data_IF_871396457050
#
_entry.id   IF_871396457050
#
_cell.length_a   1.000
_cell.length_b   1.000
_cell.length_c   1.000
_cell.angle_alpha   90.00
_cell.angle_beta   90.00
_cell.angle_gamma   90.00
#
_symmetry.space_group_name_H-M   'P 1'
#
loop_
_entity.id
_entity.type
_entity.pdbx_description
1 polymer ?
#
# COMPACT_ATOMS: atom_id res chain seq x y z
N UNK A 1 43.25 2.53 -2.03
CA UNK A 1 42.90 1.12 -2.13
C UNK A 1 41.72 1.35 -3.22
N UNK A 2 41.58 0.97 -4.52
CA UNK A 2 40.53 1.64 -5.48
C UNK A 2 39.41 0.97 -5.93
N UNK A 3 38.15 1.99 -5.58
CA UNK A 3 36.49 1.55 -5.85
C UNK A 3 36.57 0.81 -7.00
N UNK A 4 35.74 -0.45 -7.51
CA UNK A 4 35.06 -0.54 -8.81
C UNK A 4 33.67 -0.08 -8.67
N UNK A 5 33.98 1.24 -10.06
CA UNK A 5 33.00 1.54 -10.32
C UNK A 5 32.13 0.41 -11.38
N UNK A 6 31.53 0.18 -12.22
CA UNK A 6 30.63 -1.11 -12.90
C UNK A 6 30.19 0.64 -14.25
N UNK A 7 30.23 0.03 -15.50
CA UNK A 7 29.70 0.84 -16.46
C UNK A 7 29.45 -0.37 -17.08
N UNK A 8 28.19 -1.03 -17.49
CA UNK A 8 27.47 -1.85 -18.06
C UNK A 8 26.15 -1.16 -19.10
N UNK A 9 26.91 -0.86 -20.51
CA UNK A 9 26.26 -0.36 -21.83
C UNK A 9 25.87 -1.72 -22.56
N UNK A 10 23.76 -1.24 -22.26
CA UNK A 10 23.36 -2.24 -23.59
C UNK A 10 22.41 -1.35 -24.26
N UNK A 11 22.31 -1.36 -25.01
CA UNK A 11 20.86 -0.86 -26.20
C UNK A 11 19.83 -0.73 -26.19
N UNK A 12 19.32 0.21 -26.79
CA UNK A 12 18.31 1.29 -26.83
C UNK A 12 17.42 -0.13 -27.53
N UNK A 13 15.63 -0.12 -26.71
CA UNK A 13 14.66 -0.31 -27.68
C UNK A 13 13.76 0.49 -27.50
N UNK A 14 13.02 1.18 -28.69
CA UNK A 14 11.98 2.12 -28.45
C UNK A 14 10.38 1.45 -28.38
N UNK A 15 10.29 1.97 -26.63
CA UNK A 15 8.89 1.87 -26.53
C UNK A 15 7.73 2.90 -26.75
N UNK A 16 6.94 2.84 -27.80
CA UNK A 16 6.22 3.79 -27.87
C UNK A 16 4.87 4.23 -27.04
N UNK A 17 4.96 5.61 -26.91
CA UNK A 17 3.74 5.76 -25.58
C UNK A 17 2.57 5.85 -26.30
N UNK A 18 1.63 5.48 -25.37
CA UNK A 18 0.18 5.32 -25.51
C UNK A 18 -0.10 6.36 -24.29
N UNK A 19 -0.28 7.50 -24.30
CA UNK A 19 -0.96 8.20 -23.75
C UNK A 19 -2.78 8.19 -24.30
N UNK A 20 -3.33 7.56 -22.99
CA UNK A 20 -4.73 7.40 -23.16
C UNK A 20 -5.61 7.94 -21.51
N UNK A 21 -5.70 9.03 -21.74
CA UNK A 21 -6.63 9.99 -20.99
C UNK A 21 -7.94 9.44 -21.45
N UNK A 22 -8.44 8.77 -20.26
CA UNK A 22 -9.56 8.05 -20.00
C UNK A 22 -10.29 8.71 -18.58
N UNK A 23 -11.36 9.26 -18.53
CA UNK A 23 -12.17 9.47 -17.21
C UNK A 23 -12.80 8.38 -17.17
N UNK A 24 -12.57 7.39 -16.84
CA UNK A 24 -12.88 6.47 -16.09
C UNK A 24 -13.35 6.58 -14.58
N UNK A 25 -14.76 6.66 -14.36
CA UNK A 25 -14.93 6.03 -12.86
C UNK A 25 -14.40 4.62 -11.97
N UNK A 26 -12.82 5.21 -11.97
CA UNK A 26 -12.13 3.80 -11.11
C UNK A 26 -13.24 3.22 -10.42
N UNK A 27 -13.47 1.98 -10.71
CA UNK A 27 -14.56 1.37 -9.58
C UNK A 27 -13.09 0.89 -8.71
N UNK A 28 -13.18 1.17 -7.33
CA UNK A 28 -11.97 0.49 -6.56
C UNK A 28 -12.63 -0.93 -6.56
N UNK A 29 -11.49 -1.94 -7.16
CA UNK A 29 -11.80 -3.38 -6.79
C UNK A 29 -11.72 -3.33 -5.05
N UNK A 30 -12.51 -3.47 -4.35
CA UNK A 30 -12.29 -3.66 -3.06
C UNK A 30 -11.61 -4.95 -2.62
N UNK A 31 -10.64 -5.79 -1.99
CA UNK A 31 -10.10 -7.17 -2.00
C UNK A 31 -11.84 -7.46 -1.04
N UNK A 32 -11.87 -8.77 -1.75
CA UNK A 32 -12.95 -9.31 -0.79
C UNK A 32 -12.86 -9.73 0.77
N UNK A 33 -13.55 -9.99 1.61
CA UNK A 33 -13.04 -10.92 3.51
C UNK A 33 -12.09 -11.77 2.97
N UNK A 34 -12.75 -12.66 2.04
CA UNK A 34 -12.47 -13.95 1.62
C UNK A 34 -10.68 -13.67 1.25
N UNK A 35 -10.21 -12.88 0.06
CA UNK A 35 -9.29 -12.32 -0.45
C UNK A 35 -8.01 -11.81 0.80
N UNK A 36 -8.80 -11.24 1.78
CA UNK A 36 -7.83 -10.71 2.21
C UNK A 36 -7.49 -11.70 3.83
N UNK A 37 -8.33 -12.38 3.87
CA UNK A 37 -7.91 -13.49 4.99
C UNK A 37 -6.69 -14.58 4.64
N UNK A 38 -7.13 -14.75 3.39
CA UNK A 38 -6.09 -15.55 2.48
C UNK A 38 -4.91 -15.03 2.37
N UNK A 39 -4.64 -14.11 2.08
CA UNK A 39 -3.27 -13.04 2.17
C UNK A 39 -2.97 -12.37 3.68
N UNK A 40 -3.82 -12.54 4.43
CA UNK A 40 -3.41 -12.36 5.99
C UNK A 40 -3.65 -10.87 6.16
N UNK A 41 -4.26 -9.77 5.12
CA UNK A 41 -4.76 -8.60 4.98
C UNK A 41 -5.62 -7.99 6.14
N UNK A 42 -5.22 -6.75 7.11
CA UNK A 42 -5.90 -6.20 7.86
C UNK A 42 -7.16 -5.80 7.26
N UNK A 43 -8.72 -6.31 7.51
CA UNK A 43 -9.41 -5.47 7.77
C UNK A 43 -9.41 -4.05 7.71
N UNK A 44 -10.73 -3.76 6.63
CA UNK A 44 -10.74 -2.25 6.26
C UNK A 44 -11.12 -1.63 7.58
N UNK A 45 -10.16 -0.25 7.99
CA UNK A 45 -10.83 0.25 9.09
C UNK A 45 -12.31 1.13 8.62
N UNK A 46 -12.90 1.28 9.64
CA UNK A 46 -14.31 2.20 9.61
C UNK A 46 -14.05 3.93 8.75
N UNK A 47 -15.19 3.96 7.70
CA UNK A 47 -14.41 5.42 7.78
C UNK A 47 -14.98 6.70 8.51
N UNK A 48 -14.03 7.27 8.23
CA UNK A 48 -13.84 8.18 9.36
C UNK A 48 -15.37 9.92 9.20
N UNK A 49 -15.58 9.29 8.05
CA UNK A 49 -17.15 9.99 7.49
C UNK A 49 -17.89 9.06 7.15
N UNK A 50 -19.34 10.25 6.87
CA UNK A 50 -20.00 9.08 6.74
C UNK A 50 -20.43 9.83 5.08
N UNK A 51 -20.08 11.22 5.02
CA UNK A 51 -20.37 12.08 4.34
C UNK A 51 -19.02 12.10 2.97
N UNK A 52 -18.37 11.23 2.82
CA UNK A 52 -17.46 10.97 1.86
C UNK A 52 -16.62 10.28 2.47
N UNK A 53 -16.29 9.10 1.29
CA UNK A 53 -14.83 8.31 1.44
C UNK A 53 -13.67 8.29 0.18
N UNK A 54 -13.89 9.12 -0.59
CA UNK A 54 -12.95 9.10 -2.00
C UNK A 54 -12.87 10.80 -2.44
N UNK A 55 -11.90 11.43 -3.13
CA UNK A 55 -11.90 12.85 -3.21
C UNK A 55 -12.70 13.25 -4.31
N UNK A 56 -13.61 12.59 -4.58
CA UNK A 56 -14.73 13.09 -5.45
C UNK A 56 -15.58 13.25 -4.64
N UNK A 57 -16.33 12.75 -3.88
CA UNK A 57 -17.29 12.55 -2.64
C UNK A 57 -17.17 13.73 -1.76
N UNK A 58 -15.64 13.74 -0.99
CA UNK A 58 -15.38 14.95 -0.83
C UNK A 58 -15.34 16.25 -1.04
N UNK A 59 -15.08 16.85 -2.07
CA UNK A 59 -15.41 17.60 -3.62
C UNK A 59 -16.67 18.02 -3.54
N UNK A 60 -17.57 16.95 -3.68
CA UNK A 60 -19.22 17.19 -3.68
C UNK A 60 -19.47 17.56 -2.48
N UNK A 61 -19.35 17.10 -0.95
CA UNK A 61 -19.43 17.61 -0.01
C UNK A 61 -19.40 18.80 0.88
N UNK A 62 -17.68 19.24 0.26
CA UNK A 62 -17.34 20.51 0.75
C UNK A 62 -17.96 21.48 -0.11
N UNK A 63 -18.15 21.33 -1.64
CA UNK A 63 -19.54 22.34 -2.52
C UNK A 63 -20.71 22.25 -1.33
N UNK A 64 -21.51 21.11 -1.30
CA UNK A 64 -22.42 21.25 -0.93
C UNK A 64 -22.49 22.20 0.27
N UNK A 65 -21.47 22.20 1.39
CA UNK A 65 -21.67 22.51 2.71
C UNK A 65 -20.74 24.01 2.76
N UNK A 66 -20.13 24.60 1.59
CA UNK A 66 -19.85 25.80 1.00
C UNK A 66 -18.38 25.85 1.91
N UNK A 67 -17.93 24.70 2.21
CA UNK A 67 -16.33 24.43 2.65
C UNK A 67 -15.13 25.66 2.07
N UNK A 68 -14.58 26.41 2.83
CA UNK A 68 -13.63 27.69 2.00
C UNK A 68 -12.60 26.81 2.12
N UNK A 69 -12.03 26.79 0.67
CA UNK A 69 -10.90 26.11 0.09
C UNK A 69 -9.66 26.56 0.45
N UNK A 70 -9.53 27.29 1.32
CA UNK A 70 -8.10 27.77 1.98
C UNK A 70 -8.56 27.27 3.61
N UNK A 71 -9.34 26.86 4.47
CA UNK A 71 -9.45 26.21 5.08
C UNK A 71 -8.56 24.95 5.95
N UNK A 72 -8.10 24.69 7.11
CA UNK A 72 -7.15 23.91 7.39
C UNK A 72 -7.90 22.30 6.65
N UNK A 73 -8.75 22.03 7.19
CA UNK A 73 -9.79 21.48 7.01
C UNK A 73 -9.77 20.80 5.48
N UNK A 74 -10.40 21.58 4.72
CA UNK A 74 -10.38 21.23 2.97
C UNK A 74 -8.58 20.90 2.97
N UNK A 75 -7.55 21.85 2.75
CA UNK A 75 -6.27 21.99 2.82
C UNK A 75 -5.94 20.47 2.89
N UNK A 76 -6.32 20.18 4.52
CA UNK A 76 -5.81 18.49 4.77
C UNK A 76 -6.14 17.53 4.13
N UNK A 77 -7.70 17.18 3.90
CA UNK A 77 -8.59 16.27 3.97
C UNK A 77 -8.59 16.17 2.03
N UNK A 78 -8.35 17.22 1.58
CA UNK A 78 -8.33 17.08 0.10
C UNK A 78 -6.32 16.67 0.09
N UNK A 79 -5.63 16.83 0.43
CA UNK A 79 -4.49 16.61 0.41
C UNK A 79 -4.21 15.25 0.87
N UNK A 80 -4.99 14.32 1.70
CA UNK A 80 -5.01 13.31 2.46
C UNK A 80 -5.57 12.15 0.94
N UNK A 81 -6.47 12.52 0.55
CA UNK A 81 -7.19 11.73 -0.27
C UNK A 81 -6.42 12.19 -1.88
N UNK A 82 -5.87 12.89 -1.70
CA UNK A 82 -4.40 13.31 -3.38
C UNK A 82 -3.69 12.00 -3.02
N UNK A 83 -3.29 11.88 -1.89
CA UNK A 83 -2.20 10.50 -1.46
C UNK A 83 -2.36 9.62 -2.00
N UNK A 84 -3.59 9.49 -1.07
CA UNK A 84 -4.05 7.87 -0.56
C UNK A 84 -4.33 7.55 -2.67
N UNK A 85 -5.08 8.22 -3.37
CA UNK A 85 -5.47 8.10 -4.62
C UNK A 85 -3.87 7.78 -5.42
N UNK A 86 -2.88 8.62 -5.35
CA UNK A 86 -1.75 8.48 -5.89
C UNK A 86 -0.78 7.85 -5.71
N UNK A 87 -0.98 7.30 -4.49
CA UNK A 87 0.11 5.84 -4.25
C UNK A 87 -0.26 4.35 -4.40
N UNK A 88 -1.45 4.52 -4.62
CA UNK A 88 -1.66 3.21 -5.86
C UNK A 88 -1.31 2.72 -6.43
N UNK A 89 -0.49 3.92 -7.55
CA UNK A 89 0.28 3.90 -8.51
C UNK A 89 1.43 3.01 -8.31
N UNK A 90 1.69 2.99 -6.83
CA UNK A 90 3.03 2.08 -6.63
C UNK A 90 2.69 1.28 -5.76
N UNK A 91 1.17 0.88 -5.87
CA UNK A 91 1.07 -0.70 -5.07
C UNK A 91 0.74 -0.26 -3.79
N UNK A 92 -0.16 0.50 -3.19
CA UNK A 92 -0.31 0.47 -1.75
C UNK A 92 -2.15 0.81 -2.49
N UNK A 93 -2.10 0.35 -1.04
CA UNK A 93 -4.29 0.36 -0.64
C UNK A 93 -4.19 1.05 0.60
N UNK A 94 -4.59 2.59 0.75
CA UNK A 94 -4.83 2.80 1.73
C UNK A 94 -6.48 3.59 2.03
N UNK A 95 -6.43 3.37 3.19
CA UNK A 95 -7.67 4.24 3.72
C UNK A 95 -7.48 5.12 4.43
N UNK A 96 -8.19 6.01 4.69
CA UNK A 96 -8.30 7.44 5.28
C UNK A 96 -8.93 7.03 6.68
N UNK A 97 -8.04 7.53 7.55
CA UNK A 97 -8.49 7.52 8.97
C UNK A 97 -8.45 8.75 9.95
N UNK A 98 -7.76 9.12 9.00
CA UNK A 98 -7.88 11.17 9.80
C UNK A 98 -8.97 11.71 10.17
N UNK A 99 -8.74 12.23 11.37
CA UNK A 99 -9.88 12.52 11.79
C UNK A 99 -9.62 13.20 13.45
N UNK A 100 -11.11 14.01 14.05
CA UNK A 100 -10.53 13.92 15.71
C UNK A 100 -9.93 12.77 15.97
N UNK A 101 -8.73 12.90 17.70
CA UNK A 101 -8.11 12.03 18.33
C UNK A 101 -7.70 10.65 17.33
N UNK A 102 -7.36 10.92 16.19
CA UNK A 102 -6.44 9.86 15.21
C UNK A 102 -5.09 9.43 15.48
N UNK A 103 -4.68 10.17 16.44
CA UNK A 103 -3.36 9.89 17.24
C UNK A 103 -2.16 10.51 16.12
N UNK A 104 -2.59 11.69 14.99
CA UNK A 104 -1.61 11.78 14.22
C UNK A 104 -1.57 10.95 12.73
N UNK A 105 -2.49 9.90 12.60
CA UNK A 105 -2.63 8.78 11.47
C UNK A 105 -3.99 9.21 11.01
N UNK A 106 -3.33 9.78 9.00
CA UNK A 106 -4.28 10.85 8.46
C UNK A 106 -4.47 9.29 7.87
N UNK A 107 -3.88 7.89 6.96
CA UNK A 107 -4.05 7.00 6.17
C UNK A 107 -3.45 5.06 6.82
N UNK A 108 -3.89 4.58 7.03
CA UNK A 108 -3.74 3.01 7.14
C UNK A 108 -3.76 2.33 5.77
N UNK A 109 -3.42 1.18 5.59
CA UNK A 109 -3.05 0.14 4.64
C UNK A 109 -2.06 -0.77 4.02
N UNK A 110 -1.95 -1.75 3.15
CA UNK A 110 -0.75 -2.03 2.95
C UNK A 110 -0.08 -2.08 1.77
N UNK A 111 0.78 -2.33 1.41
CA UNK A 111 2.09 -2.48 0.65
C UNK A 111 2.15 -3.44 0.02
N UNK A 112 1.86 -3.60 -0.95
CA UNK A 112 2.01 -4.71 -2.11
C UNK A 112 3.15 -4.81 -2.65
N UNK A 113 4.52 -5.09 -2.09
CA UNK A 113 5.34 -5.28 -3.28
C UNK A 113 6.08 -6.36 -4.07
N UNK A 114 6.26 -6.18 -5.44
CA UNK A 114 7.00 -7.18 -6.49
C UNK A 114 7.40 -8.28 -5.45
N UNK A 115 7.38 -10.00 -6.10
CA UNK A 115 7.55 -11.02 -5.08
C UNK A 115 7.10 -10.65 -3.66
N UNK A 116 6.63 -9.78 -3.03
CA UNK A 116 6.35 -10.17 -1.89
C UNK A 116 4.98 -10.14 -1.84
N UNK A 117 4.18 -9.86 -2.80
CA UNK A 117 2.92 -9.15 -3.52
C UNK A 117 1.70 -10.40 -2.61
N UNK A 118 2.10 -11.49 -2.57
CA UNK A 118 1.55 -12.69 -2.17
C UNK A 118 1.75 -13.45 -0.89
N UNK A 119 3.26 -13.10 -0.14
CA UNK A 119 3.70 -13.78 0.98
C UNK A 119 3.13 -12.51 2.02
N UNK A 120 3.36 -11.00 1.95
CA UNK A 120 3.37 -10.37 2.83
C UNK A 120 3.36 -8.60 2.49
N UNK A 121 2.30 -8.45 2.14
CA UNK A 121 2.43 -7.25 1.84
C UNK A 121 2.54 -6.17 3.23
N UNK A 122 3.19 -5.35 3.21
CA UNK A 122 3.78 -4.15 4.53
C UNK A 122 2.68 -3.40 5.00
N UNK A 123 2.16 -3.27 6.13
CA UNK A 123 1.86 -2.78 6.97
C UNK A 123 2.13 -1.66 6.98
N UNK A 124 1.05 -0.33 6.46
CA UNK A 124 1.34 1.20 5.92
C UNK A 124 0.94 1.90 7.28
N UNK A 125 1.37 2.97 7.69
CA UNK A 125 0.58 3.87 8.66
C UNK A 125 1.44 5.30 7.53
N UNK A 126 0.45 6.33 7.18
CA UNK A 126 0.89 7.48 6.62
C UNK A 126 0.33 8.50 7.33
N UNK A 127 1.63 9.49 7.72
CA UNK A 127 1.22 11.22 7.86
C UNK A 127 1.23 11.99 6.96
N UNK A 128 0.43 12.62 6.58
CA UNK A 128 0.20 13.62 5.69
C UNK A 128 0.18 14.88 6.04
N UNK A 129 1.28 16.02 5.57
CA UNK A 129 1.65 17.32 6.38
C UNK A 129 1.49 18.35 4.81
N UNK A 130 0.10 18.52 4.86
CA UNK A 130 0.24 19.53 3.86
C UNK A 130 0.19 21.06 4.20
N UNK A 131 1.66 21.68 4.77
CA UNK A 131 1.87 23.18 4.98
C UNK A 131 2.66 23.37 3.96
N UNK A 132 2.23 24.65 3.96
CA UNK A 132 2.95 25.64 3.40
C UNK A 132 4.43 25.90 3.55
N UNK A 133 5.23 26.09 4.74
CA UNK A 133 6.12 26.01 4.93
C UNK A 133 7.04 24.78 4.95
N UNK A 134 8.25 24.35 5.21
CA UNK A 134 9.01 23.14 4.84
C UNK A 134 8.65 22.32 6.20
N UNK A 135 8.49 21.25 6.52
CA UNK A 135 8.50 20.79 7.73
C UNK A 135 10.00 20.22 8.83
N UNK A 136 9.81 20.48 9.83
CA UNK A 136 10.79 20.26 11.06
C UNK A 136 11.29 18.62 11.16
N UNK A 137 12.32 18.53 11.63
CA UNK A 137 12.47 17.22 12.18
C UNK A 137 11.61 16.40 13.32
N UNK A 138 11.03 17.28 14.22
CA UNK A 138 10.24 17.03 15.07
C UNK A 138 8.91 15.76 14.21
N UNK A 139 8.61 16.08 13.41
CA UNK A 139 7.70 15.56 12.83
C UNK A 139 8.10 13.66 12.49
N UNK A 140 9.02 13.57 12.66
CA UNK A 140 10.07 12.20 12.65
C UNK A 140 9.61 11.67 13.52
N UNK A 141 9.87 12.21 14.74
CA UNK A 141 9.69 11.85 16.24
C UNK A 141 8.40 11.75 16.57
N UNK A 142 7.60 12.54 15.88
CA UNK A 142 6.02 12.42 16.10
C UNK A 142 5.18 10.81 15.42
N UNK A 143 5.86 10.65 14.49
CA UNK A 143 5.09 9.37 13.92
C UNK A 143 6.08 8.33 14.51
N UNK A 144 7.57 8.38 14.85
CA UNK A 144 8.03 7.20 15.72
C UNK A 144 7.43 7.01 16.89
N UNK A 145 6.53 8.17 17.67
CA UNK A 145 5.28 7.86 18.84
C UNK A 145 4.10 7.01 17.91
N UNK A 146 3.39 7.74 16.70
CA UNK A 146 2.16 6.80 16.00
C UNK A 146 2.57 5.49 15.69
N UNK A 147 3.76 5.56 15.23
CA UNK A 147 4.38 3.69 14.84
C UNK A 147 3.92 2.88 16.08
N UNK A 148 4.62 3.35 17.69
CA UNK A 148 4.79 2.46 18.64
C UNK A 148 2.83 1.82 18.82
N UNK A 149 2.03 3.09 18.89
CA UNK A 149 0.73 2.92 18.80
C UNK A 149 0.04 2.80 17.96
N UNK A 150 0.27 2.12 16.73
CA UNK A 150 -0.23 1.79 15.88
C UNK A 150 -1.36 0.88 15.94
N UNK A 151 -2.43 1.12 15.26
CA UNK A 151 -3.58 0.56 15.65
C UNK A 151 -3.72 -0.85 15.06
N UNK A 152 -4.81 -2.24 15.69
CA UNK A 152 -4.84 -3.54 16.09
C UNK A 152 -4.81 -3.83 14.09
N UNK A 153 -3.81 -4.71 13.60
CA UNK A 153 -3.69 -5.07 12.22
C UNK A 153 -2.69 -4.53 11.70
N UNK A 154 -2.16 -3.23 12.21
CA UNK A 154 -0.91 -2.31 11.64
C UNK A 154 0.06 -2.34 12.56
N UNK A 155 0.14 -3.35 13.44
CA UNK A 155 1.16 -3.02 14.87
C UNK A 155 1.97 -4.53 14.51
N UNK A 156 2.39 -4.28 13.88
CA UNK A 156 2.97 -5.93 13.14
C UNK A 156 5.16 -5.55 13.23
N UNK A 157 5.72 -6.31 13.33
CA UNK A 157 7.00 -6.73 12.77
C UNK A 157 7.38 -5.94 11.48
N UNK A 158 6.45 -5.69 10.14
CA UNK A 158 6.39 -5.55 9.05
C UNK A 158 5.69 -4.05 8.62
N UNK A 159 5.62 -3.42 9.53
CA UNK A 159 4.91 -2.33 9.77
C UNK A 159 5.99 -0.65 9.22
N UNK A 160 5.91 0.00 8.08
CA UNK A 160 6.59 1.14 7.66
C UNK A 160 5.93 2.42 8.49
N UNK A 161 6.20 3.32 8.76
CA UNK A 161 5.31 4.56 8.57
C UNK A 161 6.02 5.43 7.46
N UNK A 162 5.12 6.42 6.83
CA UNK A 162 4.83 7.28 5.44
C UNK A 162 5.14 8.90 6.21
N UNK A 163 5.92 9.85 6.16
CA UNK A 163 5.94 11.00 6.12
C UNK A 163 5.64 11.68 5.15
N UNK A 164 4.23 12.50 4.53
CA UNK A 164 3.71 12.44 3.09
C UNK A 164 3.34 13.72 3.11
N UNK A 165 4.81 15.09 2.39
CA UNK A 165 4.67 16.57 2.32
C UNK A 165 4.85 16.85 0.93
N UNK A 166 4.12 18.19 1.00
CA UNK A 166 4.28 18.37 -0.12
C UNK A 166 5.69 19.72 -0.74
N UNK A 167 6.43 19.46 0.61
CA UNK A 167 7.93 20.13 0.60
C UNK A 167 8.84 19.28 0.39
N UNK A 168 9.84 19.04 0.23
CA UNK A 168 11.06 18.66 0.40
C UNK A 168 11.76 18.24 1.85
N UNK A 169 12.19 17.15 1.88
CA UNK A 169 12.99 17.13 3.33
C UNK A 169 13.82 17.74 3.71
N UNK A 170 14.15 18.47 4.69
CA UNK A 170 15.26 19.24 5.02
C UNK A 170 16.26 18.21 5.63
N UNK A 171 17.53 18.94 5.67
CA UNK A 171 18.70 18.16 6.17
C UNK A 171 18.42 17.93 7.82
N UNK A 172 17.35 18.60 8.54
CA UNK A 172 16.98 18.29 9.60
C UNK A 172 16.34 16.41 9.80
N UNK A 173 15.29 16.79 8.48
CA UNK A 173 14.57 15.28 8.56
C UNK A 173 15.20 14.40 7.94
N UNK A 174 16.18 14.44 6.69
CA UNK A 174 17.27 13.25 6.61
C UNK A 174 18.16 13.18 7.49
N UNK A 175 18.60 13.19 8.49
CA UNK A 175 19.52 13.13 9.45
C UNK A 175 18.80 12.47 10.48
N UNK A 176 17.31 13.38 11.17
CA UNK A 176 16.58 12.18 11.84
C UNK A 176 15.72 11.42 11.71
N UNK A 177 15.48 10.68 10.12
CA UNK A 177 14.72 9.71 9.56
C UNK A 177 16.26 9.10 9.48
N UNK A 178 17.55 9.00 9.12
CA UNK A 178 18.34 7.93 9.29
C UNK A 178 18.96 7.56 10.33
N UNK A 179 18.51 8.60 11.70
CA UNK A 179 18.43 7.48 13.13
C UNK A 179 17.76 7.22 13.41
N UNK A 180 16.52 7.14 13.01
CA UNK A 180 15.41 6.41 13.34
C UNK A 180 15.24 5.27 14.27
N UNK A 181 14.72 4.49 14.89
CA UNK A 181 14.89 2.88 15.33
C UNK A 181 13.68 2.51 14.69
N UNK A 182 12.89 3.07 13.46
CA UNK A 182 11.48 2.49 13.35
C UNK A 182 11.95 2.29 11.88
N UNK A 183 11.13 1.45 11.05
CA UNK A 183 11.15 1.55 9.50
C UNK A 183 10.41 3.06 8.86
N UNK A 184 11.20 4.07 8.03
CA UNK A 184 10.17 5.13 8.12
C UNK A 184 10.43 5.40 6.49
N UNK A 185 9.26 6.18 5.87
CA UNK A 185 9.81 7.07 4.59
C UNK A 185 9.50 8.18 4.79
N UNK A 186 9.83 9.09 3.38
CA UNK A 186 9.74 10.58 3.46
C UNK A 186 9.23 10.45 2.28
N UNK A 187 8.37 10.84 1.56
CA UNK A 187 7.84 11.36 0.27
C UNK A 187 7.17 12.94 0.59
N UNK A 188 7.76 13.28 -0.72
CA UNK A 188 7.43 14.66 -1.32
C UNK A 188 6.86 14.26 -2.43
N UNK A 189 5.27 14.47 -2.18
CA UNK A 189 4.25 14.39 -3.02
C UNK A 189 3.38 16.07 -2.83
N UNK A 190 3.46 16.25 -4.45
CA UNK A 190 2.79 17.78 -4.81
C UNK A 190 1.61 17.83 -4.57
N UNK A 191 0.82 18.71 -4.51
CA UNK A 191 -0.87 19.12 -4.32
C UNK A 191 -1.74 18.29 -5.51
N UNK A 192 -0.75 18.31 -6.78
CA UNK A 192 -1.43 17.37 -7.78
C UNK A 192 -1.65 15.76 -7.85
N UNK A 193 -0.29 15.19 -6.71
CA UNK A 193 -0.18 13.93 -6.89
C UNK A 193 0.91 13.53 -7.21
N UNK A 194 1.94 14.47 -7.77
CA UNK A 194 2.93 14.25 -7.92
C UNK A 194 4.09 13.62 -7.30
N UNK A 195 4.72 12.73 -7.11
CA UNK A 195 5.82 12.44 -6.68
C UNK A 195 7.27 12.40 -6.71
N UNK A 196 7.62 13.40 -6.00
CA UNK A 196 9.23 14.79 -6.31
C UNK A 196 10.48 13.97 -5.65
N UNK A 197 10.18 12.93 -4.10
CA UNK A 197 11.26 13.02 -3.66
C UNK A 197 10.84 11.28 -2.74
N UNK A 198 11.34 10.26 -2.88
CA UNK A 198 11.26 9.63 -1.83
C UNK A 198 13.03 8.92 -1.40
N UNK A 199 12.42 8.90 -0.08
CA UNK A 199 13.54 8.53 0.94
C UNK A 199 13.31 7.82 1.75
N UNK A 200 13.94 6.54 2.67
CA UNK A 200 13.73 5.72 3.64
C UNK A 200 15.36 5.51 4.40
N UNK A 201 14.88 4.57 5.70
CA UNK A 201 16.46 4.88 6.13
C UNK A 201 16.79 2.90 6.57
N UNK A 202 18.08 2.88 6.90
CA UNK A 202 18.46 1.13 6.64
C UNK A 202 17.28 0.38 7.74
N UNK A 203 16.33 0.77 8.83
CA UNK A 203 15.58 -0.06 9.55
C UNK A 203 14.09 -0.33 8.45
N UNK A 204 14.10 0.81 6.69
CA UNK A 204 13.03 0.33 6.07
C UNK A 204 13.70 -0.61 5.06
N UNK A 205 15.02 -0.93 4.88
CA UNK A 205 15.89 -2.12 3.91
C UNK A 205 15.69 -3.37 4.68
N UNK A 206 15.99 -2.92 6.24
CA UNK A 206 16.00 -4.52 6.65
C UNK A 206 14.76 -5.56 6.70
N UNK A 207 13.53 -4.67 6.22
CA UNK A 207 12.09 -5.12 6.06
C UNK A 207 12.20 -5.95 4.96
N UNK A 208 13.33 -5.74 3.73
CA UNK A 208 13.47 -6.48 2.83
C UNK A 208 13.06 -5.77 1.16
N UNK A 209 12.76 -4.33 1.70
CA UNK A 209 12.52 -3.78 0.49
C UNK A 209 14.09 -3.39 -0.35
N UNK A 210 14.86 -4.16 -0.56
CA UNK A 210 16.23 -3.56 -0.75
C UNK A 210 16.03 -3.41 -2.21
N UNK A 211 15.60 -3.97 -3.25
CA UNK A 211 15.14 -3.90 -4.55
C UNK A 211 14.48 -2.76 -4.75
N UNK A 212 14.13 -2.04 -3.80
CA UNK A 212 12.68 -0.68 -3.81
C UNK A 212 14.11 0.76 -4.44
N UNK A 213 13.67 1.15 -5.59
CA UNK A 213 14.77 1.98 -6.08
C UNK A 213 13.97 3.54 -6.64
N UNK A 214 14.61 4.36 -6.79
CA UNK A 214 14.15 6.00 -7.41
C UNK A 214 14.61 6.29 -8.64
N UNK A 215 13.56 6.20 -9.00
CA UNK A 215 14.33 6.67 -10.38
C UNK A 215 13.57 7.80 -11.31
N UNK A 216 14.60 8.94 -11.75
CA UNK A 216 14.16 10.81 -12.57
C UNK A 216 13.16 9.99 -13.98
N UNK A 217 12.27 10.56 -14.17
CA UNK A 217 11.58 10.10 -15.48
C UNK A 217 11.58 11.67 -16.02
N UNK A 218 11.89 11.79 -17.59
CA UNK A 218 11.46 13.11 -18.30
C UNK A 218 10.25 12.51 -19.13
N UNK A 219 9.46 13.69 -18.69
CA UNK A 219 8.07 13.90 -19.49
C UNK A 219 8.75 15.33 -20.34
N UNK A 220 8.23 14.73 -21.58
CA UNK A 220 7.50 15.83 -22.54
C UNK A 220 6.53 16.57 -22.09
N UNK A 221 6.29 17.48 -21.33
CA UNK A 221 5.07 18.06 -21.17
C UNK A 221 4.52 18.80 -22.70
N UNK A 222 3.00 18.72 -21.95
CA UNK A 222 2.29 18.62 -23.50
C UNK A 222 2.40 20.39 -23.25
N UNK A 223 2.87 20.96 -22.80
CA UNK A 223 2.46 22.84 -22.63
C UNK A 223 3.61 23.43 -23.50
N UNK A 224 3.46 24.37 -24.34
CA UNK A 224 3.94 24.93 -25.37
C UNK A 224 5.23 25.73 -24.70
N UNK A 225 5.23 25.76 -23.07
CA UNK A 225 6.42 26.47 -22.20
C UNK A 225 7.70 25.37 -22.36
N UNK A 226 7.94 23.99 -23.13
CA UNK A 226 9.33 23.37 -22.98
C UNK A 226 9.94 23.01 -21.74
N UNK A 227 9.00 23.31 -20.87
CA UNK A 227 9.75 23.15 -19.30
C UNK A 227 9.84 21.50 -19.41
N UNK A 228 11.24 20.33 -19.56
CA UNK A 228 11.42 19.05 -19.47
C UNK A 228 10.53 18.97 -17.64
N UNK A 229 9.29 18.32 -17.61
CA UNK A 229 8.85 17.85 -16.19
C UNK A 229 9.83 16.96 -15.68
N UNK A 230 10.43 17.09 -14.81
CA UNK A 230 11.48 16.03 -13.57
C UNK A 230 10.33 15.48 -12.64
N UNK A 231 9.51 14.24 -13.25
CA UNK A 231 9.33 13.50 -12.55
C UNK A 231 10.12 12.00 -11.85
N UNK A 232 9.88 12.01 -10.45
CA UNK A 232 10.46 10.47 -9.95
C UNK A 232 9.19 9.40 -9.44
N UNK A 233 10.06 8.43 -9.92
CA UNK A 233 8.94 6.92 -9.62
C UNK A 233 10.30 6.48 -9.00
N UNK A 234 9.17 5.38 -8.25
CA UNK A 234 9.27 4.42 -7.23
C UNK A 234 9.87 3.08 -8.05
N UNK A 235 10.67 1.94 -8.39
CA UNK A 235 10.75 1.16 -9.04
C UNK A 235 11.53 0.01 -8.31
N UNK A 236 11.44 -0.97 -8.76
CA UNK A 236 11.20 -2.33 -7.90
C UNK A 236 12.70 -3.50 -8.95
N UNK A 237 13.86 -3.38 -8.43
CA UNK A 237 14.58 -3.91 -9.48
C UNK A 237 15.05 -3.09 -10.83
N UNK A 238 14.69 -2.33 -10.12
CA UNK A 238 14.75 -1.21 -11.95
C UNK A 238 13.94 -1.23 -12.72
N UNK A 239 12.94 -1.93 -12.39
CA UNK A 239 11.61 -2.09 -13.03
C UNK A 239 10.34 -1.50 -12.52
N UNK A 240 9.38 -1.04 -13.08
CA UNK A 240 8.08 -0.72 -12.74
C UNK A 240 7.48 -1.39 -11.57
N UNK A 241 6.77 -0.81 -10.48
CA UNK A 241 5.79 -1.12 -9.58
C UNK A 241 4.73 -1.79 -10.19
N UNK A 242 3.88 -2.39 -10.43
CA UNK A 242 2.73 -2.57 -10.76
C UNK A 242 1.56 -1.44 -9.59
N UNK A 243 0.55 -1.40 -10.83
CA UNK A 243 -0.46 -0.15 -10.29
C UNK A 243 -1.32 -1.34 -9.33
N UNK A 244 -2.04 -0.57 -8.38
CA UNK A 244 -2.54 -1.35 -7.02
C UNK A 244 -3.62 -1.72 -8.03
N UNK A 245 -4.37 -1.72 -9.11
CA UNK A 245 -5.56 -2.60 -9.68
C UNK A 245 -4.93 -3.53 -10.19
N UNK A 246 -3.19 -3.61 -10.81
CA UNK A 246 -3.33 -4.56 -11.24
C UNK A 246 -3.03 -5.81 -10.57
N UNK A 247 -2.20 -5.16 -9.01
CA UNK A 247 -2.05 -6.36 -8.19
C UNK A 247 -3.32 -6.76 -7.60
N UNK A 248 -4.39 -5.88 -7.20
CA UNK A 248 -6.11 -6.56 -6.88
C UNK A 248 -6.57 -7.49 -7.83
N UNK A 249 -6.21 -7.26 -9.22
CA UNK A 249 -6.72 -8.45 -9.90
C UNK A 249 -5.91 -10.03 -10.35
N UNK A 250 -4.72 -9.75 -9.87
CA UNK A 250 -3.78 -11.20 -9.80
C UNK A 250 -4.08 -11.39 -8.39
N UNK A 251 -4.13 -11.00 -7.12
CA UNK A 251 -4.90 -11.40 -6.11
C UNK A 251 -6.21 -12.06 -6.43
N UNK A 252 -7.12 -11.55 -6.95
CA UNK A 252 -8.27 -12.41 -7.01
C UNK A 252 -8.45 -13.40 -7.83
N UNK A 253 -7.64 -13.48 -9.11
CA UNK A 253 -6.98 -14.29 -10.08
C UNK A 253 -6.10 -15.28 -9.32
N UNK A 254 -5.71 -15.58 -8.24
CA UNK A 254 -4.79 -16.58 -7.20
C UNK A 254 -5.88 -16.88 -6.98
N UNK A 255 -6.84 -16.29 -6.09
CA UNK A 255 -7.88 -16.66 -5.19
C UNK A 255 -8.93 -17.85 -5.94
N UNK A 256 -8.92 -17.56 -7.35
CA UNK A 256 -9.67 -18.37 -8.18
C UNK A 256 -9.04 -19.56 -8.52
N UNK A 257 -7.97 -19.31 -8.85
CA UNK A 257 -6.77 -20.79 -8.86
C UNK A 257 -6.89 -21.40 -7.51
N UNK A 258 -6.92 -20.82 -6.25
CA UNK A 258 -6.30 -21.67 -4.84
C UNK A 258 -7.19 -22.09 -5.17
N UNK A 259 -9.06 -21.81 -4.38
CA UNK A 259 -10.49 -22.55 -4.97
C UNK A 259 -10.53 -23.24 -5.84
N UNK A 260 -10.39 -23.37 -6.86
CA UNK A 260 -10.19 -24.57 -7.66
C UNK A 260 -9.01 -25.70 -7.36
N UNK A 261 -8.04 -25.41 -7.17
CA UNK A 261 -7.13 -26.86 -6.48
C UNK A 261 -7.54 -27.95 -5.66
N UNK A 262 -8.80 -27.01 -4.61
CA UNK A 262 -9.62 -27.74 -3.78
C UNK A 262 -9.88 -28.05 -4.44
N UNK A 263 -10.79 -28.37 -5.82
CA UNK A 263 -12.04 -28.67 -6.07
C UNK A 263 -13.27 -28.80 -5.64
N UNK A 264 -13.32 -26.94 -4.90
CA UNK A 264 -14.79 -26.79 -4.36
C UNK A 264 -15.56 -25.74 -5.43
N UNK A 265 -16.92 -25.82 -5.74
CA UNK A 265 -17.66 -25.19 -6.52
C UNK A 265 -18.46 -24.15 -5.81
N UNK A 266 -18.73 -23.79 -4.69
CA UNK A 266 -19.10 -23.01 -4.13
C UNK A 266 -18.72 -22.19 -3.23
N UNK A 267 -19.77 -21.03 -2.90
CA UNK A 267 -18.83 -19.65 -2.23
C UNK A 267 -18.70 -20.03 -0.66
N UNK A 268 -19.87 -20.90 0.07
CA UNK A 268 -20.11 -21.44 1.11
C UNK A 268 -18.75 -22.38 1.45
N UNK A 269 -18.47 -23.25 0.70
CA UNK A 269 -17.30 -24.36 0.77
C UNK A 269 -15.61 -24.04 1.51
N UNK A 270 -15.99 -22.56 0.22
CA UNK A 270 -14.19 -21.97 0.33
C UNK A 270 -14.27 -21.07 1.72
N UNK A 271 -15.13 -20.71 1.97
CA UNK A 271 -15.04 -19.88 4.01
C UNK A 271 -14.56 -20.82 4.45
N UNK A 272 -15.19 -22.37 4.46
CA UNK A 272 -15.26 -23.85 5.45
C UNK A 272 -13.91 -23.80 5.42
N UNK A 273 -13.56 -24.04 4.02
CA UNK A 273 -12.44 -24.70 3.75
C UNK A 273 -11.05 -23.67 4.40
N UNK A 274 -11.28 -22.27 4.01
CA UNK A 274 -10.29 -21.55 4.76
C UNK A 274 -10.28 -21.45 6.44
N UNK A 275 -11.30 -21.53 7.09
CA UNK A 275 -11.26 -21.68 8.44
C UNK A 275 -10.66 -23.00 8.72
N UNK A 276 -10.78 -24.22 7.94
CA UNK A 276 -10.46 -25.50 8.23
C UNK A 276 -8.80 -25.44 8.37
N UNK A 277 -8.44 -25.02 6.92
CA UNK A 277 -7.18 -24.51 6.77
C UNK A 277 -6.12 -23.46 7.81
N UNK A 278 -6.85 -22.50 8.40
CA UNK A 278 -6.32 -21.66 9.14
C UNK A 278 -6.12 -22.42 10.59
N UNK A 279 -6.88 -23.43 10.59
CA UNK A 279 -7.13 -23.97 12.18
C UNK A 279 -6.31 -25.38 12.04
N UNK A 280 -5.57 -26.49 10.92
CA UNK A 280 -5.27 -27.44 11.41
C UNK A 280 -3.82 -27.39 10.88
N UNK A 281 -3.50 -25.69 9.84
CA UNK A 281 -1.91 -25.67 9.73
C UNK A 281 -1.23 -24.67 10.52
N UNK A 282 -0.10 -25.21 10.43
CA UNK A 282 0.95 -24.23 11.52
C UNK A 282 1.09 -22.46 10.77
N UNK A 283 0.77 -21.70 11.88
CA UNK A 283 0.87 -20.40 11.36
C UNK A 283 2.15 -19.99 10.45
N UNK A 284 3.07 -20.56 9.98
CA UNK A 284 4.09 -20.61 9.28
C UNK A 284 3.65 -21.19 7.68
N UNK A 285 3.41 -22.12 8.06
CA UNK A 285 2.87 -23.18 6.91
C UNK A 285 1.45 -22.47 5.94
N UNK A 286 0.71 -21.93 6.95
CA UNK A 286 -0.23 -20.70 6.22
C UNK A 286 -0.01 -19.87 5.66
N UNK A 287 1.54 -19.08 6.41
CA UNK A 287 2.29 -18.27 5.33
C UNK A 287 2.71 -18.67 4.21
N UNK A 288 2.73 -19.51 3.92
CA UNK A 288 3.48 -20.32 2.30
C UNK A 288 1.80 -20.45 1.23
N UNK A 289 1.18 -20.63 2.09
CA UNK A 289 -0.04 -21.09 0.91
C UNK A 289 -0.27 -19.76 0.09
N UNK A 290 0.25 -18.83 -0.06
CA UNK A 290 0.13 -17.51 -0.43
C UNK A 290 1.16 -17.40 -1.63
N UNK A 291 2.13 -19.06 -1.56
CA UNK A 291 3.38 -18.75 -2.44
C UNK A 291 3.71 -20.13 -2.95
N UNK A 292 3.00 -20.76 -2.49
CA UNK A 292 3.59 -22.75 -3.30
C UNK A 292 2.05 -23.41 -3.13
N UNK A 293 1.88 -24.15 -3.67
CA UNK A 293 0.78 -25.37 -3.73
C UNK A 293 1.24 -26.13 -2.39
N UNK A 294 0.21 -26.11 -1.44
CA UNK A 294 0.83 -26.72 -0.49
C UNK A 294 1.21 -28.40 -0.52
N UNK A 295 2.10 -28.97 0.25
CA UNK A 295 2.36 -30.56 0.14
C UNK A 295 0.92 -31.63 -0.05
N UNK A 296 0.89 -32.42 -0.68
CA UNK A 296 0.11 -33.32 -0.47
C UNK A 296 -0.72 -33.85 0.57
N UNK A 297 0.42 -33.99 1.54
CA UNK A 297 0.29 -34.26 2.88
C UNK A 297 -0.27 -33.22 4.00
N UNK A 298 -0.24 -31.78 3.83
CA UNK A 298 -0.88 -31.16 4.58
C UNK A 298 -2.76 -30.85 3.94
N UNK A 299 -2.27 -30.98 2.38
CA UNK A 299 -4.03 -30.62 2.39
C UNK A 299 -4.76 -32.19 2.26
N UNK A 300 -4.20 -33.05 2.46
CA UNK A 300 -4.81 -34.43 2.96
C UNK A 300 -5.97 -34.34 4.37
N UNK A 301 -4.38 -33.60 5.65
CA UNK A 301 -5.35 -33.18 6.55
C UNK A 301 -6.18 -32.37 6.88
N UNK A 302 -6.13 -31.16 5.62
CA UNK A 302 -7.35 -29.85 5.66
C UNK A 302 -8.62 -31.07 5.23
N UNK A 303 -8.39 -32.04 3.91
CA UNK A 303 -9.41 -32.42 3.48
C UNK A 303 -10.09 -32.92 4.33
N UNK A 304 -9.16 -34.20 4.96
CA UNK A 304 -9.53 -34.89 6.20
C UNK A 304 -10.29 -34.21 6.93
N UNK A 305 -10.22 -33.06 7.95
CA UNK A 305 -10.71 -32.49 8.79
C UNK A 305 -11.85 -32.01 8.45
N UNK A 306 -11.92 -31.24 7.27
CA UNK A 306 -13.43 -30.77 6.49
C UNK A 306 -14.34 -32.00 6.10
N UNK A 307 -13.93 -33.30 5.92
CA UNK A 307 -15.14 -34.12 5.98
C UNK A 307 -15.16 -34.39 7.41
N UNK A 308 -14.56 -34.65 8.14
CA UNK A 308 -15.14 -35.02 10.04
C UNK A 308 -16.21 -33.95 10.44
N UNK A 309 -15.72 -32.46 10.17
CA UNK A 309 -16.84 -31.58 10.10
C UNK A 309 -18.52 -31.70 9.69
N UNK A 310 -18.06 -32.16 8.41
CA UNK A 310 -19.28 -32.65 7.69
C UNK A 310 -20.04 -33.98 8.00
N UNK A 311 -19.40 -34.97 8.76
CA UNK A 311 -19.69 -35.53 9.27
C UNK A 311 -20.98 -35.20 10.77
N UNK A 312 -20.25 -34.52 11.42
CA UNK A 312 -20.49 -33.70 12.66
C UNK A 312 -22.09 -33.04 12.30
N UNK A 313 -23.40 -33.56 12.62
CA UNK A 313 -24.55 -32.84 12.66
C UNK A 313 -24.30 -31.69 14.18
N UNK A 314 -24.76 -30.62 13.65
CA UNK A 314 -25.16 -29.78 14.70
C UNK A 314 -25.51 -30.30 15.92
N UNK A 315 -25.44 -29.86 17.23
CA UNK A 315 -25.96 -30.49 18.35
C UNK A 315 -27.08 -29.41 18.76
N UNK A 316 -28.14 -29.79 18.38
CA UNK A 316 -29.10 -29.22 18.94
C UNK A 316 -29.40 -28.03 20.14
#
# INVERSE_FOLDING_TARGET
>A
MRLPLRHGLVAGSAFKLNTRFFSSSRIYNELTPFTRRLFQLPSPPSPPSLQHNDLATFLSYAKHIALPETSTVYVGTHYEYTVRENLRRYALSLNRVGGRDDAGIDLVGTWHLPERERERALRVIVQCKALKTKVGPNIVRELEGTLRQAPVGWRTGQTVGVLVSPREATKGVRDTLARSAYPIFWMMIERDGSLKQALWNSRAEELGIGPLGVETRYGTGGDESGSVAKQIALTWDGADIPGMDQVEHGLAEFEEQWVESWGLDSQNDKEQLLDTAERVLPHDTFSRLSHELLSDADRAKVIEALREQQRQPEPQ
#
